data_IF_566644160439
#
_entry.id   IF_566644160439
#
_cell.length_a   1.000
_cell.length_b   1.000
_cell.length_c   1.000
_cell.angle_alpha   90.00
_cell.angle_beta   90.00
_cell.angle_gamma   90.00
#
_symmetry.space_group_name_H-M   'P 1'
#
loop_
_entity.id
_entity.type
_entity.pdbx_description
1 polymer ?
#
# COMPACT_ATOMS: atom_id res chain seq x y z
N UNK A 1 2.58 -25.57 10.01
CA UNK A 1 1.18 -26.10 10.18
C UNK A 1 1.21 -25.52 8.12
N UNK A 2 1.17 -26.53 7.17
CA UNK A 2 1.50 -26.24 5.71
C UNK A 2 -0.03 -25.27 5.32
N UNK A 3 -0.07 -24.32 4.81
CA UNK A 3 -1.14 -23.23 4.40
C UNK A 3 -1.57 -23.96 2.99
N UNK A 4 -2.86 -23.58 2.57
CA UNK A 4 -3.30 -24.33 1.33
C UNK A 4 -3.15 -22.77 0.41
N UNK A 5 -2.97 -23.25 -0.64
CA UNK A 5 -2.59 -22.00 -1.40
C UNK A 5 -4.54 -21.05 -1.82
N UNK A 6 -4.53 -20.56 -1.34
CA UNK A 6 -6.13 -20.05 -1.07
C UNK A 6 -6.88 -19.03 -2.33
N UNK A 7 -5.34 -17.91 -3.11
CA UNK A 7 -5.88 -17.76 -4.62
C UNK A 7 -4.83 -18.25 -5.53
N UNK A 8 -4.88 -18.89 -6.65
CA UNK A 8 -4.02 -19.45 -7.29
C UNK A 8 -3.54 -18.62 -8.29
N UNK A 9 -2.62 -18.24 -9.03
CA UNK A 9 -1.70 -17.13 -10.04
C UNK A 9 -2.79 -17.54 -11.30
N UNK A 10 -3.50 -18.25 -11.55
CA UNK A 10 -4.48 -18.42 -12.86
C UNK A 10 -5.55 -17.28 -12.35
N UNK A 11 -6.13 -16.99 -11.00
CA UNK A 11 -7.11 -16.49 -10.74
C UNK A 11 -6.68 -14.92 -10.58
N UNK A 12 -5.22 -14.76 -10.22
CA UNK A 12 -5.28 -13.37 -10.31
C UNK A 12 -5.16 -12.89 -11.71
N UNK A 13 -4.38 -14.04 -12.78
CA UNK A 13 -4.48 -13.26 -13.52
C UNK A 13 -6.00 -13.15 -14.84
N UNK A 14 -7.39 -14.19 -14.39
CA UNK A 14 -8.12 -13.82 -14.96
C UNK A 14 -9.03 -12.58 -14.32
N UNK A 15 -8.76 -12.43 -13.08
CA UNK A 15 -9.39 -11.06 -12.27
C UNK A 15 -8.48 -9.98 -13.33
N UNK A 16 -7.24 -9.87 -13.13
CA UNK A 16 -6.89 -8.84 -13.93
C UNK A 16 -6.96 -8.24 -15.26
N UNK A 17 -7.43 -9.29 -16.31
CA UNK A 17 -8.29 -9.49 -17.36
C UNK A 17 -9.57 -8.94 -17.51
N UNK A 18 -10.27 -9.43 -16.09
CA UNK A 18 -11.89 -8.50 -16.52
C UNK A 18 -11.56 -7.31 -16.25
N UNK A 19 -10.66 -6.98 -15.20
CA UNK A 19 -10.56 -5.67 -14.49
C UNK A 19 -10.18 -4.40 -15.80
N UNK A 20 -8.88 -5.42 -16.81
CA UNK A 20 -8.37 -4.58 -17.79
C UNK A 20 -6.72 -3.58 -17.30
N UNK A 21 -6.69 -4.86 -16.39
CA UNK A 21 -4.97 -4.18 -15.96
C UNK A 21 -3.74 -4.58 -16.00
N UNK A 22 -2.73 -4.60 -16.26
CA UNK A 22 -1.82 -5.08 -16.24
C UNK A 22 -1.62 -6.93 -15.53
N UNK A 23 -1.00 -7.26 -15.69
CA UNK A 23 -0.37 -9.11 -14.83
C UNK A 23 -0.04 -9.13 -13.70
N UNK A 24 -0.90 -8.87 -12.68
CA UNK A 24 -0.25 -9.04 -11.51
C UNK A 24 0.42 -10.46 -10.99
N UNK A 25 -0.13 -11.52 -11.43
CA UNK A 25 0.35 -12.97 -10.88
C UNK A 25 1.94 -12.42 -10.89
N UNK A 26 2.45 -11.80 -11.85
CA UNK A 26 4.01 -11.71 -12.27
C UNK A 26 4.79 -10.83 -11.26
N UNK A 27 4.12 -9.68 -10.73
CA UNK A 27 5.06 -8.64 -10.36
C UNK A 27 5.73 -9.06 -9.25
N UNK A 28 6.68 -7.96 -9.98
CA UNK A 28 8.17 -8.05 -8.81
C UNK A 28 8.13 -7.02 -8.29
N UNK A 29 7.75 -5.78 -8.78
CA UNK A 29 7.64 -4.73 -8.40
C UNK A 29 6.13 -3.86 -7.61
N UNK A 30 6.12 -3.49 -6.62
CA UNK A 30 4.96 -3.16 -6.03
C UNK A 30 4.06 -2.16 -6.97
N UNK A 31 4.71 -1.31 -7.77
CA UNK A 31 4.29 -0.05 -8.31
C UNK A 31 3.07 -0.03 -8.88
N UNK A 32 2.19 0.46 -9.06
CA UNK A 32 0.94 0.38 -9.38
C UNK A 32 0.62 1.67 -10.46
N UNK A 33 -0.08 1.41 -11.45
CA UNK A 33 -0.56 2.25 -12.62
C UNK A 33 -1.42 3.18 -11.89
N UNK A 34 -1.51 4.29 -11.68
CA UNK A 34 -3.19 5.38 -10.84
C UNK A 34 -4.03 4.81 -12.17
N UNK A 35 -4.06 4.71 -13.25
CA UNK A 35 -5.31 4.11 -13.95
C UNK A 35 -6.01 2.95 -13.61
N UNK A 36 -5.20 2.13 -13.25
CA UNK A 36 -5.15 0.60 -12.69
C UNK A 36 -5.87 0.75 -10.96
N UNK A 37 -5.66 1.46 -9.98
CA UNK A 37 -5.73 2.01 -8.78
C UNK A 37 -7.36 2.60 -9.19
N UNK A 38 -7.49 3.19 -10.01
CA UNK A 38 -8.61 4.02 -10.16
C UNK A 38 -9.75 2.81 -10.80
N UNK A 39 -9.43 1.87 -11.55
CA UNK A 39 -10.27 1.07 -12.12
C UNK A 39 -10.54 -0.13 -10.96
N UNK A 40 -9.72 -0.50 -9.97
CA UNK A 40 -10.07 -1.14 -8.73
C UNK A 40 -10.64 -0.66 -7.54
N UNK A 41 -10.54 0.78 -7.34
CA UNK A 41 -11.57 1.55 -6.39
C UNK A 41 -12.64 1.63 -6.61
N UNK A 42 -12.59 2.00 -8.25
CA UNK A 42 -14.49 1.84 -9.03
C UNK A 42 -15.08 0.47 -8.59
N UNK A 43 -14.56 -0.24 -8.18
CA UNK A 43 -15.52 -1.81 -8.29
C UNK A 43 -15.50 -1.95 -6.93
N UNK A 44 -14.54 -1.19 -6.26
CA UNK A 44 -14.73 -1.67 -4.38
C UNK A 44 -15.44 -0.85 -3.46
N UNK A 45 -15.26 0.62 -4.09
CA UNK A 45 -16.01 1.37 -3.11
C UNK A 45 -17.38 1.84 -3.36
N UNK A 46 -18.21 0.70 -2.71
CA UNK A 46 -19.65 1.13 -2.71
C UNK A 46 -20.02 1.74 -1.69
N UNK A 47 -19.09 1.99 -0.92
CA UNK A 47 -19.37 2.57 0.55
C UNK A 47 -19.72 4.47 0.30
N UNK A 48 -19.62 4.84 -0.49
CA UNK A 48 -19.26 5.99 -0.95
C UNK A 48 -18.16 7.08 -0.94
N UNK A 49 -16.82 6.49 0.03
CA UNK A 49 -16.02 7.09 0.57
C UNK A 49 -15.68 8.03 -0.24
N UNK A 50 -15.21 9.22 0.38
CA UNK A 50 -14.48 10.12 -0.68
C UNK A 50 -12.69 9.50 -0.45
N UNK A 51 -12.68 9.04 -1.39
CA UNK A 51 -11.40 8.30 -0.99
C UNK A 51 -10.52 9.12 -2.68
N UNK A 52 -8.91 9.56 -1.65
CA UNK A 52 -8.11 10.18 -3.65
C UNK A 52 -8.22 8.93 -3.60
N UNK A 53 -8.27 8.61 -4.48
CA UNK A 53 -7.03 7.71 -5.99
C UNK A 53 -5.66 7.44 -5.71
N UNK A 54 -5.03 8.63 -5.44
CA UNK A 54 -3.43 8.57 -4.96
C UNK A 54 -3.28 7.82 -3.98
N UNK A 55 -3.74 7.73 -2.89
CA UNK A 55 -3.72 7.46 -1.50
C UNK A 55 -4.33 5.96 -2.11
N UNK A 56 -5.40 5.53 -2.56
CA UNK A 56 -5.72 4.41 -2.75
C UNK A 56 -4.17 3.94 -3.33
N UNK A 57 -3.73 4.06 -4.00
CA UNK A 57 -2.77 3.81 -4.61
C UNK A 57 -1.13 3.42 -4.03
N UNK A 58 -1.62 4.48 -3.04
CA UNK A 58 0.01 3.95 -2.28
C UNK A 58 0.20 3.02 -1.54
N UNK A 59 -1.70 2.71 -0.89
CA UNK A 59 -2.05 2.01 -0.44
C UNK A 59 -1.83 0.20 -0.94
N UNK A 60 -2.54 0.00 -2.33
CA UNK A 60 -1.76 -0.69 -3.19
C UNK A 60 -0.29 -1.30 -3.71
N UNK A 61 0.26 0.09 -3.14
CA UNK A 61 1.68 -0.47 -3.60
C UNK A 61 2.08 -1.05 -1.85
N UNK A 62 1.94 -0.60 -1.08
CA UNK A 62 1.92 -1.10 0.21
C UNK A 62 1.52 -2.49 0.27
N UNK A 63 0.73 -2.64 0.44
CA UNK A 63 0.02 -4.62 0.56
C UNK A 63 0.65 -4.85 -0.29
N UNK A 64 1.28 -4.80 -1.41
CA UNK A 64 2.03 -5.37 -2.97
C UNK A 64 3.13 -5.81 -2.26
N UNK A 65 3.94 -4.98 -1.38
CA UNK A 65 5.15 -5.42 -0.45
C UNK A 65 5.05 -6.44 0.00
N UNK A 66 4.20 -7.02 0.78
CA UNK A 66 4.67 -8.14 1.27
C UNK A 66 4.22 -9.68 0.15
N UNK A 67 3.72 -9.58 -0.98
CA UNK A 67 3.78 -10.58 -2.37
C UNK A 67 5.39 -9.98 -2.66
N UNK A 68 5.39 -8.81 -2.80
CA UNK A 68 6.64 -9.02 -3.92
C UNK A 68 8.02 -8.73 -3.22
N UNK A 69 7.83 -8.53 -2.14
CA UNK A 69 9.17 -8.52 -1.36
C UNK A 69 9.49 -10.23 -0.19
N UNK A 70 8.18 -10.41 0.57
CA UNK A 70 7.96 -11.47 1.29
C UNK A 70 7.18 -12.35 1.45
N UNK A 71 7.57 -13.49 -0.25
CA UNK A 71 6.70 -14.43 -0.83
C UNK A 71 6.30 -15.63 0.43
N UNK A 72 6.97 -15.49 1.78
CA UNK A 72 6.70 -16.51 2.72
C UNK A 72 5.58 -16.03 3.30
N UNK A 73 4.82 -14.93 3.26
CA UNK A 73 3.50 -14.23 3.93
C UNK A 73 2.56 -13.70 3.02
N UNK A 74 3.08 -13.78 1.57
CA UNK A 74 1.99 -13.39 0.15
C UNK A 74 0.90 -14.53 0.44
N UNK A 75 0.08 -13.60 1.13
CA UNK A 75 -1.47 -14.76 1.55
C UNK A 75 -2.41 -14.34 0.13
N UNK A 76 -2.42 -13.55 -0.69
CA UNK A 76 -3.54 -12.93 -1.97
C UNK A 76 -2.67 -13.32 -3.21
N UNK A 77 -1.07 -13.43 -3.36
CA UNK A 77 -0.86 -13.67 -4.41
C UNK A 77 -1.07 -12.78 -5.39
N UNK A 78 -1.47 -10.96 -4.87
CA UNK A 78 -1.02 -10.00 -5.64
C UNK A 78 -2.85 -9.76 -6.18
N UNK A 79 -3.61 -10.74 -5.68
CA UNK A 79 -4.80 -10.20 -6.21
C UNK A 79 -5.55 -9.20 -6.16
N UNK A 80 -5.55 -8.39 -7.42
CA UNK A 80 -6.00 -6.55 -7.20
C UNK A 80 -7.16 -6.29 -6.50
N UNK A 81 -7.94 -7.35 -6.04
CA UNK A 81 -9.47 -6.81 -5.78
C UNK A 81 -8.82 -7.32 -4.08
N UNK A 82 -7.99 -8.55 -3.53
CA UNK A 82 -8.17 -8.42 -2.06
C UNK A 82 -7.13 -7.97 -1.71
N UNK A 83 -6.38 -7.42 -2.72
CA UNK A 83 -4.93 -6.15 -1.90
C UNK A 83 -5.87 -4.92 -2.06
N UNK A 84 -6.70 -4.41 -2.75
CA UNK A 84 -7.83 -3.20 -2.51
C UNK A 84 -8.34 -3.44 -1.36
N UNK A 85 -9.30 -4.82 -1.38
CA UNK A 85 -9.93 -4.50 0.08
C UNK A 85 -9.32 -4.24 1.25
N UNK A 86 -8.49 -4.91 1.42
CA UNK A 86 -7.20 -4.83 2.19
C UNK A 86 -6.88 -3.29 2.94
N UNK A 87 -6.61 -2.29 1.34
CA UNK A 87 -6.29 -0.84 1.75
C UNK A 87 -7.48 -0.27 1.94
N UNK A 88 -9.25 -0.75 1.78
CA UNK A 88 -9.90 -0.20 1.82
C UNK A 88 -10.34 -0.89 3.39
N UNK A 89 -10.33 -1.93 4.48
CA UNK A 89 -10.15 -2.15 5.54
C UNK A 89 -9.55 -1.22 6.39
N UNK A 90 -8.65 -0.64 6.18
CA UNK A 90 -7.53 0.00 6.95
C UNK A 90 -7.97 1.66 6.92
N UNK A 91 -9.17 2.00 5.78
CA UNK A 91 -9.26 3.61 5.38
C UNK A 91 -10.46 3.23 5.89
N UNK A 92 -11.14 2.37 6.42
CA UNK A 92 -12.38 2.18 7.43
C UNK A 92 -12.41 2.69 9.02
N UNK A 93 -11.00 2.56 9.37
CA UNK A 93 -10.38 2.48 10.52
C UNK A 93 -9.86 3.61 10.49
N UNK A 94 -8.97 4.43 9.67
CA UNK A 94 -8.47 5.65 9.45
C UNK A 94 -8.11 6.12 7.92
N UNK A 95 -8.72 7.24 7.36
CA UNK A 95 -8.51 7.42 6.17
C UNK A 95 -7.29 8.00 6.10
N UNK A 96 -6.11 8.46 6.65
CA UNK A 96 -4.77 8.59 7.20
C UNK A 96 -3.71 7.33 6.87
N UNK A 97 -4.49 6.17 7.20
CA UNK A 97 -3.89 5.12 7.84
C UNK A 97 -2.39 4.95 7.13
N UNK A 98 -1.99 4.96 5.93
CA UNK A 98 -1.26 4.18 5.02
C UNK A 98 0.13 5.97 5.23
N UNK A 99 -0.52 6.97 5.44
CA UNK A 99 0.22 8.31 5.39
C UNK A 99 1.01 8.21 7.44
N UNK A 100 0.28 7.63 8.38
CA UNK A 100 0.63 7.06 10.09
C UNK A 100 1.66 6.31 9.55
N UNK A 101 1.65 4.88 8.74
CA UNK A 101 2.36 3.88 8.53
C UNK A 101 3.76 4.32 7.76
N UNK A 102 3.94 5.21 6.61
CA UNK A 102 4.76 5.62 6.54
C UNK A 102 5.67 6.38 7.01
N UNK A 103 5.46 7.28 7.87
CA UNK A 103 6.22 7.71 9.37
C UNK A 103 6.53 6.89 10.15
N UNK A 104 5.65 5.95 10.28
CA UNK A 104 6.50 4.76 11.38
C UNK A 104 7.14 3.78 11.10
N UNK A 105 6.91 3.53 9.64
CA UNK A 105 8.22 2.76 8.96
C UNK A 105 9.56 3.68 8.62
N UNK A 106 9.12 5.01 8.79
CA UNK A 106 10.62 5.60 8.14
C UNK A 106 11.36 5.86 9.66
N UNK A 107 10.72 6.12 10.97
CA UNK A 107 11.18 6.23 11.72
C UNK A 107 11.78 5.18 12.27
N UNK A 108 11.37 3.59 11.84
CA UNK A 108 12.08 2.70 12.15
C UNK A 108 13.19 2.23 11.13
N UNK A 109 13.61 2.63 10.14
CA UNK A 109 14.68 2.85 9.35
C UNK A 109 15.66 4.00 9.47
N UNK A 110 15.33 5.26 9.80
CA UNK A 110 16.36 6.00 10.60
C UNK A 110 16.83 5.23 11.96
N UNK A 111 15.82 4.26 12.85
CA UNK A 111 17.22 3.23 14.03
C UNK A 111 17.87 2.73 13.35
N UNK A 112 17.20 1.88 12.08
CA UNK A 112 18.44 1.31 11.93
C UNK A 112 19.58 1.73 10.75
N UNK A 113 19.52 3.07 10.49
CA UNK A 113 20.37 4.20 9.88
C UNK A 113 21.25 4.23 10.84
N UNK A 114 20.65 4.72 12.14
CA UNK A 114 21.30 5.09 13.56
C UNK A 114 22.69 4.17 14.15
N UNK A 115 21.71 3.26 14.55
CA UNK A 115 22.48 1.49 14.86
C UNK A 115 23.86 1.42 13.93
N UNK A 116 23.58 1.76 12.47
CA UNK A 116 24.47 0.99 11.66
C UNK A 116 25.92 2.27 11.42
N UNK A 117 25.20 3.60 11.88
CA UNK A 117 26.06 4.66 11.93
C UNK A 117 26.73 5.22 11.01
N UNK A 118 25.50 4.84 9.83
CA UNK A 118 25.04 6.02 8.40
C UNK A 118 24.74 7.32 8.58
N UNK A 119 25.17 8.25 9.07
CA UNK A 119 24.81 9.59 9.28
C UNK A 119 24.04 10.02 7.54
N UNK A 120 24.98 9.71 6.75
CA UNK A 120 23.81 10.08 4.84
C UNK A 120 22.45 9.54 5.48
N UNK A 121 22.18 8.11 5.21
CA UNK A 121 21.21 7.87 5.40
C UNK A 121 20.14 8.34 6.65
N UNK A 122 20.91 8.45 7.41
CA UNK A 122 19.72 9.25 9.00
C UNK A 122 19.48 10.52 8.43
N UNK A 123 20.32 11.42 7.81
CA UNK A 123 19.71 12.37 7.39
C UNK A 123 18.83 12.80 6.38
N UNK A 124 18.76 11.42 5.61
CA UNK A 124 17.61 11.47 4.34
C UNK A 124 16.42 11.07 4.88
N UNK A 125 16.63 9.93 6.25
CA UNK A 125 15.59 9.39 6.48
C UNK A 125 14.69 10.81 7.52
N UNK A 126 15.48 11.43 8.22
CA UNK A 126 15.36 12.74 9.26
C UNK A 126 14.28 13.54 8.49
N UNK A 127 14.92 14.08 6.78
CA UNK A 127 14.11 15.06 6.21
C UNK A 127 12.59 14.71 5.58
N UNK A 128 12.98 13.23 5.49
CA UNK A 128 11.52 12.19 5.07
C UNK A 128 10.49 12.28 6.11
N UNK A 129 10.92 11.93 7.07
CA UNK A 129 9.67 12.06 8.34
C UNK A 129 9.46 13.44 8.52
N UNK A 130 10.23 14.32 8.28
CA UNK A 130 9.71 15.95 8.66
C UNK A 130 8.98 16.03 7.26
N UNK A 131 8.97 15.21 6.19
CA UNK A 131 7.60 16.22 5.26
C UNK A 131 6.62 15.05 5.38
N UNK A 132 6.65 13.75 6.07
CA UNK A 132 5.70 12.86 5.90
C UNK A 132 4.92 12.88 7.06
N UNK A 133 4.99 14.11 8.10
CA UNK A 133 4.70 14.80 9.40
C UNK A 133 4.08 16.26 8.79
N UNK A 134 4.16 16.76 8.14
CA UNK A 134 3.60 18.10 7.39
C UNK A 134 2.42 17.03 6.71
N UNK A 135 3.07 16.39 5.69
CA UNK A 135 1.44 15.94 5.14
C UNK A 135 0.60 15.37 5.76
N UNK A 136 0.77 14.77 6.50
CA UNK A 136 -0.37 14.17 8.04
C UNK A 136 -0.83 14.90 8.54
N UNK A 137 -0.21 16.16 9.08
CA UNK A 137 -0.74 17.29 9.66
C UNK A 137 -1.83 18.13 8.80
N UNK A 138 -1.32 18.43 7.08
CA UNK A 138 -2.22 19.04 6.68
C UNK A 138 -3.62 18.06 6.20
N UNK A 139 -3.48 16.32 6.41
CA UNK A 139 -4.73 15.56 6.11
C UNK A 139 -5.32 15.60 7.20
N UNK A 140 -4.97 15.94 8.37
CA UNK A 140 -5.73 16.23 9.83
C UNK A 140 -6.02 17.05 9.56
N UNK A 141 -5.95 18.04 9.38
CA UNK A 141 -6.35 19.64 9.34
C UNK A 141 -7.69 19.82 8.39
N UNK A 142 -7.78 18.73 7.23
CA UNK A 142 -8.90 18.65 6.10
C UNK A 142 -10.06 18.17 7.20
N UNK A 143 -9.82 17.21 7.57
CA UNK A 143 -10.48 16.06 8.51
C UNK A 143 -11.20 16.39 9.58
N UNK A 144 -10.72 18.22 9.76
CA UNK A 144 -11.41 18.86 11.26
C UNK A 144 -12.17 19.82 10.44
N UNK A 145 -12.81 20.18 9.24
CA UNK A 145 -13.40 20.98 8.70
C UNK A 145 -14.61 20.48 7.92
#
# INVERSE_FOLDING_TARGET
MKLPEYVSAEEVRRVCKELGISDWSKKKKARVKLAEAKKILKQLNKSSMKIDPEQFRAGLEVELEHGTMFPRYNVTNNHPMLTGKIVLAHFMEMLDYYQRLEKAELEGDLLKALQKKDMTKARNYFKRIAKAKEELSVSEGRSLK
#
